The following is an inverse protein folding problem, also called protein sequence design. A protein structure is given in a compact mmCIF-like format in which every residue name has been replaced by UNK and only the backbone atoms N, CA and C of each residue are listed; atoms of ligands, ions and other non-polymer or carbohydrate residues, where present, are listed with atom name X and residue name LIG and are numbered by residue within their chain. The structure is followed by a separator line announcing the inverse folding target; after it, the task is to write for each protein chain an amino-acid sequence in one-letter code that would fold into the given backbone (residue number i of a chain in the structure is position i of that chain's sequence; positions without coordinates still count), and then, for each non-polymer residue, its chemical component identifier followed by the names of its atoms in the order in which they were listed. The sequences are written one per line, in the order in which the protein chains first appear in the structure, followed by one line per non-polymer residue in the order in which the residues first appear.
data_IF_934903001289
#
_entry.id   IF_934903001289
#
_cell.length_a   1.000
_cell.length_b   1.000
_cell.length_c   1.000
_cell.angle_alpha   90.00
_cell.angle_beta   90.00
_cell.angle_gamma   90.00
#
_symmetry.space_group_name_H-M   'P 1'
#
loop_
_entity.id
_entity.type
_entity.pdbx_description
1 polymer ?
#
# COMPACT_ATOMS: atom_id res chain seq x y z
N UNK A 1 -0.62 -14.56 3.59
CA UNK A 1 -1.71 -13.83 2.77
C UNK A 1 -1.27 -13.11 2.01
N UNK A 2 -2.26 -12.50 0.59
CA UNK A 2 -1.90 -10.89 0.68
C UNK A 2 -2.68 -10.01 0.86
N UNK A 3 -2.67 -9.28 1.46
CA UNK A 3 -3.36 -8.57 2.38
C UNK A 3 -2.88 -7.15 1.56
N UNK A 4 -3.94 -5.96 1.58
CA UNK A 4 -3.73 -4.26 1.61
C UNK A 4 -3.46 -3.61 3.18
N UNK A 5 -2.78 -3.45 3.49
CA UNK A 5 -2.12 -2.69 4.76
C UNK A 5 -1.21 -1.29 4.77
N UNK A 6 -1.52 -0.76 6.15
CA UNK A 6 -0.39 0.17 5.77
C UNK A 6 1.22 -0.62 6.13
N UNK A 7 1.92 -0.36 5.10
CA UNK A 7 3.14 -0.79 4.41
C UNK A 7 4.35 -0.06 4.16
N UNK A 8 5.82 -0.52 4.83
CA UNK A 8 6.59 0.63 4.89
C UNK A 8 7.02 0.78 3.31
N UNK A 9 6.82 -1.03 2.67
CA UNK A 9 7.46 -0.83 1.35
C UNK A 9 7.46 0.38 0.52
N UNK A 10 6.89 1.27 0.20
CA UNK A 10 6.81 2.36 -0.68
C UNK A 10 5.88 3.49 0.08
N UNK A 11 6.63 3.86 1.37
CA UNK A 11 6.06 4.89 1.95
C UNK A 11 6.92 6.16 2.07
N UNK A 12 8.27 6.21 1.30
CA UNK A 12 8.74 6.64 0.75
C UNK A 12 8.44 7.40 -0.26
N UNK A 13 7.79 6.75 -1.40
CA UNK A 13 7.02 7.25 -2.62
C UNK A 13 5.87 7.92 -2.33
N UNK A 14 5.15 8.22 -0.93
CA UNK A 14 3.83 8.34 -0.54
C UNK A 14 2.94 7.54 -0.46
N UNK A 15 3.19 6.27 -0.70
CA UNK A 15 1.88 5.13 -0.61
C UNK A 15 2.17 4.71 0.58
N UNK A 16 1.28 5.05 1.65
CA UNK A 16 1.06 4.55 2.74
C UNK A 16 0.29 3.19 3.35
N UNK A 17 -0.08 2.30 2.19
CA UNK A 17 -0.92 1.32 1.96
C UNK A 17 -0.34 0.98 0.90
N UNK A 18 -0.36 -0.34 1.29
CA UNK A 18 0.14 -1.08 -0.15
C UNK A 18 -0.14 -2.42 0.00
N UNK A 19 -0.84 -3.70 -1.07
CA UNK A 19 -1.07 -4.72 -0.62
C UNK A 19 0.24 -6.19 -1.10
N UNK A 20 0.48 -6.91 -0.15
CA UNK A 20 1.57 -7.22 -0.09
C UNK A 20 1.14 -8.67 0.34
N UNK A 21 2.24 -9.94 0.40
CA UNK A 21 2.11 -11.06 1.49
C UNK A 21 2.48 -10.74 2.95
N UNK A 22 1.42 -11.27 3.61
CA UNK A 22 1.95 -10.59 5.09
C UNK A 22 1.91 -12.50 5.76
N UNK A 23 2.37 -12.15 6.80
CA UNK A 23 2.27 -13.10 7.89
C UNK A 23 1.38 -12.60 8.61
N UNK A 24 0.08 -13.73 9.13
CA UNK A 24 -0.48 -13.44 10.63
C UNK A 24 -0.28 -14.06 11.56
N UNK A 25 -0.74 -13.56 12.69
CA UNK A 25 -0.61 -14.20 13.71
C UNK A 25 -1.29 -13.81 15.32
N UNK A 26 -1.87 -14.26 16.13
CA UNK A 26 -2.53 -13.73 16.59
C UNK A 26 -3.02 -12.35 17.42
N UNK A 27 -2.29 -11.00 16.93
CA UNK A 27 -1.94 -9.92 17.17
C UNK A 27 -2.42 -9.02 15.44
N UNK A 28 -2.82 -10.22 14.56
CA UNK A 28 -3.63 -9.65 13.29
C UNK A 28 -2.13 -10.27 12.73
N UNK A 29 -1.56 -8.57 11.50
CA UNK A 29 -0.75 -8.61 10.63
C UNK A 29 0.87 -8.37 11.42
N UNK A 30 1.74 -9.52 11.84
CA UNK A 30 2.95 -9.27 12.16
C UNK A 30 4.31 -9.72 11.80
N UNK A 31 4.08 -9.36 9.71
CA UNK A 31 5.12 -9.63 9.40
C UNK A 31 4.57 -8.83 7.85
N UNK A 32 5.22 -8.09 7.08
CA UNK A 32 5.11 -7.85 6.44
C UNK A 32 6.26 -8.34 5.24
N UNK A 33 6.28 -8.73 4.15
CA UNK A 33 6.96 -9.30 3.03
C UNK A 33 7.11 -8.68 2.04
N UNK A 34 8.62 -8.02 0.96
CA UNK A 34 8.50 -7.96 -0.20
C UNK A 34 8.22 -8.35 -0.99
N UNK A 35 8.04 -7.27 -1.92
CA UNK A 35 7.44 -8.22 -2.93
C UNK A 35 8.09 -9.08 -4.04
N UNK A 36 9.60 -8.80 -3.53
CA UNK A 36 10.43 -9.51 -4.32
C UNK A 36 11.18 -9.36 -5.77
N UNK A 37 11.73 -10.50 -6.62
CA UNK A 37 12.12 -9.83 -7.79
C UNK A 37 11.25 -9.92 -9.19
N UNK A 38 10.70 -9.16 -9.18
CA UNK A 38 9.90 -8.97 -10.82
C UNK A 38 10.56 -8.48 -11.75
N UNK A 39 9.81 -9.69 -13.09
CA UNK A 39 9.90 -8.80 -14.54
C UNK A 39 10.25 -7.36 -14.53
N UNK A 40 10.76 -6.88 -16.25
CA UNK A 40 10.42 -5.93 -16.87
C UNK A 40 9.17 -5.37 -16.82
N UNK A 41 8.41 -6.10 -17.20
CA UNK A 41 6.84 -6.19 -17.42
C UNK A 41 5.91 -5.44 -15.80
N UNK A 42 6.36 -6.19 -15.48
CA UNK A 42 5.68 -6.42 -13.71
C UNK A 42 6.59 -5.49 -13.21
N UNK A 43 7.61 -5.24 -13.23
CA UNK A 43 7.93 -3.36 -12.76
C UNK A 43 6.83 -2.72 -13.31
N UNK A 44 6.97 -2.52 -14.92
CA UNK A 44 5.92 -1.34 -15.49
C UNK A 44 4.88 -0.80 -14.70
N UNK A 45 4.29 -2.22 -14.57
CA UNK A 45 2.69 -2.04 -13.90
C UNK A 45 2.70 -1.85 -12.35
N UNK A 46 3.82 -2.97 -11.80
CA UNK A 46 4.19 -2.04 -9.97
C UNK A 46 4.21 -0.62 -10.22
N UNK A 47 4.99 0.28 -10.99
CA UNK A 47 5.06 1.74 -11.06
C UNK A 47 4.16 2.93 -11.28
N UNK A 48 3.11 2.22 -12.43
CA UNK A 48 1.92 2.52 -12.67
C UNK A 48 1.22 2.51 -11.94
N UNK A 49 0.94 1.30 -11.41
CA UNK A 49 0.20 1.03 -10.10
C UNK A 49 0.17 2.19 -8.66
N UNK A 50 1.92 2.05 -8.46
CA UNK A 50 2.37 3.18 -7.27
C UNK A 50 2.19 4.32 -7.30
N UNK A 51 1.64 5.21 -8.94
CA UNK A 51 1.59 6.25 -9.54
C UNK A 51 -0.01 6.86 -9.16
N UNK A 52 -0.92 5.52 -9.30
CA UNK A 52 -1.95 5.65 -9.03
C UNK A 52 -2.61 5.82 -8.13
N UNK A 53 -2.28 5.00 -6.82
CA UNK A 53 -2.09 4.53 -5.78
C UNK A 53 -1.63 5.45 -4.53
N UNK A 54 -1.13 6.35 -4.91
CA UNK A 54 -0.50 7.86 -4.02
C UNK A 54 -1.72 8.26 -4.08
N UNK A 55 -2.57 8.97 -5.43
CA UNK A 55 -3.24 10.12 -5.44
C UNK A 55 -4.71 9.64 -4.73
N UNK A 56 -4.80 7.91 -4.72
CA UNK A 56 -6.46 7.40 -4.13
C UNK A 56 -6.15 7.88 -2.57
N UNK A 57 -5.09 7.44 -2.22
CA UNK A 57 -4.83 7.59 -0.78
C UNK A 57 -4.91 8.76 -0.37
N UNK A 58 -4.37 9.77 -0.63
CA UNK A 58 -4.31 11.21 -0.51
C UNK A 58 -5.71 11.49 -0.70
N UNK A 59 -6.49 11.62 -1.84
CA UNK A 59 -7.74 11.49 -1.59
C UNK A 59 -8.94 11.23 -0.68
N UNK A 60 -8.43 10.08 -0.23
CA UNK A 60 -8.82 8.91 0.93
C UNK A 60 -8.86 10.37 2.47
N UNK A 61 -7.61 10.57 2.71
CA UNK A 61 -7.45 11.46 3.44
C UNK A 61 -7.68 13.15 3.82
N UNK A 62 -7.48 13.25 2.55
CA UNK A 62 -8.23 14.51 2.12
C UNK A 62 -9.95 14.72 2.32
N UNK A 63 -11.00 13.87 2.23
CA UNK A 63 -11.77 13.64 2.37
C UNK A 63 -12.01 13.32 3.61
N UNK A 64 -11.52 12.82 4.36
CA UNK A 64 -11.77 12.43 5.85
C UNK A 64 -11.10 14.20 6.64
N UNK A 65 -10.38 14.51 6.28
CA UNK A 65 -10.11 15.69 6.66
C UNK A 65 -10.87 16.97 6.65
N UNK A 66 -11.41 16.98 5.18
CA UNK A 66 -12.39 17.98 5.09
C UNK A 66 -13.67 17.64 5.64
N UNK A 67 -13.78 16.42 5.57
CA UNK A 67 -15.78 15.84 6.29
C UNK A 67 -15.16 15.01 7.42
N UNK A 68 -14.53 15.70 8.33
CA UNK A 68 -14.64 14.95 9.65
C UNK A 68 -15.68 14.80 9.90
N UNK A 69 -16.29 13.13 10.03
CA UNK A 69 -18.11 12.98 10.83
C UNK A 69 -18.28 14.29 11.78
N UNK A 70 -19.66 14.46 11.27
CA UNK A 70 -20.27 15.53 12.35
C UNK A 70 -21.00 14.76 13.78
#
# INVERSE_FOLDING_TARGET
EPTFVDSPLYKDQGVDFFASKVELGPSGVEKIHEVGKVSAEEQKLLDAALADLKKNIEKGVQFVATNPGN
#
